data_IF_853995745384
#
_entry.id   IF_853995745384
#
_cell.length_a   1.000
_cell.length_b   1.000
_cell.length_c   1.000
_cell.angle_alpha   90.00
_cell.angle_beta   90.00
_cell.angle_gamma   90.00
#
_symmetry.space_group_name_H-M   'P 1'
#
loop_
_entity.id
_entity.type
_entity.pdbx_description
1 polymer ?
#
# COMPACT_ATOMS: atom_id res chain seq x y z
N UNK A 1 -11.32 -0.98 10.78
CA UNK A 1 -10.93 -0.31 9.87
C UNK A 1 -9.29 -0.23 10.82
N UNK A 2 -8.43 1.17 10.00
CA UNK A 2 -6.88 1.16 10.46
C UNK A 2 -7.20 1.89 11.43
N UNK A 3 -8.15 2.95 11.39
CA UNK A 3 -8.62 3.51 13.00
C UNK A 3 -9.14 2.83 14.19
N UNK A 4 -10.04 1.24 14.05
CA UNK A 4 -10.11 0.49 15.04
C UNK A 4 -8.97 0.11 16.19
N UNK A 5 -9.82 -0.49 17.32
CA UNK A 5 -8.66 -1.04 18.47
C UNK A 5 -9.35 -2.64 18.44
N UNK A 6 -9.05 -3.13 17.31
CA UNK A 6 -9.14 -4.89 17.89
C UNK A 6 -8.65 -5.22 18.57
N UNK A 7 -7.77 -5.07 19.15
CA UNK A 7 -7.51 -5.84 20.72
C UNK A 7 -8.57 -5.67 21.66
N UNK A 8 -10.11 -5.14 21.91
CA UNK A 8 -10.66 -4.72 22.56
C UNK A 8 -12.06 -6.42 22.56
N UNK A 9 -11.78 -7.06 21.04
CA UNK A 9 -12.60 -7.86 20.79
C UNK A 9 -11.74 -9.48 20.79
N UNK A 10 -10.21 -9.07 20.30
CA UNK A 10 -9.91 -10.30 20.08
C UNK A 10 -8.32 -10.29 20.73
N UNK A 11 -7.87 -10.10 21.83
CA UNK A 11 -6.82 -9.46 22.31
C UNK A 11 -5.96 -10.44 22.27
N UNK A 12 -6.01 -11.96 22.75
CA UNK A 12 -4.88 -13.29 22.30
C UNK A 12 -4.30 -13.05 20.80
N UNK A 13 -4.98 -12.56 20.25
CA UNK A 13 -4.65 -12.64 18.47
C UNK A 13 -3.65 -11.55 18.21
N UNK A 14 -4.22 -10.54 18.70
CA UNK A 14 -3.57 -9.12 18.32
C UNK A 14 -1.98 -9.08 19.24
N UNK A 15 -2.21 -9.59 20.21
CA UNK A 15 -0.94 -9.91 21.08
C UNK A 15 -0.18 -11.13 20.18
N UNK A 16 0.00 -11.78 19.65
CA UNK A 16 0.13 -12.71 18.54
C UNK A 16 0.58 -12.11 17.92
N UNK A 17 0.30 -11.56 16.99
CA UNK A 17 0.06 -10.86 15.91
C UNK A 17 1.29 -9.46 15.96
N UNK A 18 1.38 -9.00 16.87
CA UNK A 18 2.67 -8.12 17.53
C UNK A 18 3.80 -8.10 17.76
N UNK A 19 3.90 -9.23 18.30
CA UNK A 19 5.81 -10.00 17.79
C UNK A 19 5.70 -10.71 16.79
N UNK A 20 5.18 -10.63 15.96
CA UNK A 20 5.36 -11.37 14.49
C UNK A 20 6.55 -10.08 13.43
N UNK A 21 7.29 -10.75 12.57
CA UNK A 21 8.10 -9.81 11.52
C UNK A 21 6.86 -10.07 10.52
N UNK A 22 6.74 -9.18 9.92
CA UNK A 22 5.56 -8.85 9.26
C UNK A 22 6.06 -9.91 7.79
N UNK A 23 5.40 -10.34 6.51
CA UNK A 23 5.82 -11.48 5.98
C UNK A 23 6.83 -10.70 4.87
N UNK A 24 6.50 -9.51 4.45
CA UNK A 24 7.84 -8.35 3.48
C UNK A 24 9.23 -8.67 4.74
N UNK A 25 9.59 -8.69 5.68
CA UNK A 25 10.46 -8.34 6.42
C UNK A 25 10.74 -10.13 6.63
N UNK A 26 9.94 -10.98 6.63
CA UNK A 26 10.55 -12.51 6.57
C UNK A 26 10.99 -12.87 4.93
N UNK A 27 10.06 -12.71 3.91
CA UNK A 27 10.93 -12.95 2.26
C UNK A 27 12.39 -11.94 2.34
N UNK A 28 11.93 -10.98 2.67
CA UNK A 28 13.74 -10.15 2.43
C UNK A 28 14.47 -10.93 3.31
N UNK A 29 14.53 -11.20 3.99
CA UNK A 29 15.60 -12.69 5.18
C UNK A 29 16.03 -13.27 4.09
N UNK A 30 14.81 -14.29 3.90
CA UNK A 30 14.92 -15.09 3.36
C UNK A 30 15.52 -15.33 1.83
N UNK A 31 15.10 -14.43 0.58
CA UNK A 31 15.60 -14.10 -0.61
C UNK A 31 17.50 -13.38 -0.21
N UNK A 32 17.82 -12.71 1.32
CA UNK A 32 19.33 -12.04 1.37
C UNK A 32 20.23 -13.82 1.92
N UNK A 33 19.16 -14.88 2.80
CA UNK A 33 19.99 -16.05 2.80
C UNK A 33 20.26 -16.73 1.84
N UNK A 34 19.11 -16.47 0.49
CA UNK A 34 19.40 -17.31 -0.59
C UNK A 34 20.79 -17.03 -1.49
N UNK A 35 20.90 -15.80 -0.89
CA UNK A 35 21.88 -14.94 -2.08
C UNK A 35 20.93 -14.25 -3.32
N UNK A 36 19.77 -14.39 -3.65
CA UNK A 36 19.31 -13.41 -4.65
C UNK A 36 19.22 -12.30 -4.44
N UNK A 37 19.36 -11.32 -3.20
CA UNK A 37 19.77 -10.02 -3.18
C UNK A 37 20.56 -9.65 -1.96
N UNK A 38 21.02 -8.64 -2.05
CA UNK A 38 21.92 -8.00 -0.72
C UNK A 38 20.95 -6.94 0.35
N UNK A 39 21.35 -6.96 1.51
CA UNK A 39 20.62 -6.02 2.47
C UNK A 39 20.55 -4.87 1.98
N UNK A 40 21.95 -4.00 1.46
CA UNK A 40 21.43 -2.91 0.13
C UNK A 40 20.25 -2.62 -0.60
N UNK A 41 20.24 -3.61 -1.51
CA UNK A 41 18.92 -3.65 -2.75
C UNK A 41 17.83 -3.83 -1.77
N UNK A 42 17.53 -4.77 -0.94
CA UNK A 42 16.34 -4.73 0.20
C UNK A 42 15.79 -3.68 0.82
N UNK A 43 16.65 -2.64 1.16
CA UNK A 43 16.45 -1.37 1.63
C UNK A 43 15.67 -0.43 0.14
N UNK A 44 16.67 -0.67 -0.61
CA UNK A 44 16.74 -0.26 -2.01
C UNK A 44 15.38 -0.23 -2.49
N UNK A 45 14.90 -1.17 -2.86
CA UNK A 45 13.06 -1.14 -3.07
C UNK A 45 12.52 -0.96 -2.16
N UNK A 46 12.36 -0.91 -1.00
CA UNK A 46 11.47 0.21 -0.07
C UNK A 46 11.63 1.72 -0.23
N UNK A 47 12.65 2.14 -0.43
CA UNK A 47 12.99 3.80 -0.38
C UNK A 47 12.34 3.89 -1.63
N UNK A 48 12.37 3.30 -2.75
CA UNK A 48 12.16 3.74 -3.94
C UNK A 48 10.57 3.44 -4.08
N UNK A 49 9.79 2.80 -3.76
CA UNK A 49 8.68 2.73 -3.43
C UNK A 49 8.17 3.77 -2.74
N UNK A 50 8.85 3.74 -1.32
CA UNK A 50 7.94 4.85 -0.64
C UNK A 50 8.44 6.39 -1.19
N UNK A 51 9.67 6.41 -2.13
CA UNK A 51 9.87 7.74 -3.08
C UNK A 51 8.84 8.11 -4.28
N UNK A 52 8.51 6.97 -4.81
CA UNK A 52 7.27 6.79 -6.22
C UNK A 52 5.90 7.51 -5.13
N UNK A 53 5.40 6.89 -4.36
CA UNK A 53 4.32 7.26 -3.25
C UNK A 53 4.17 8.76 -3.25
N UNK A 54 5.44 9.07 -2.25
CA UNK A 54 6.06 10.48 -2.52
C UNK A 54 5.33 11.64 -3.57
N UNK A 55 5.87 11.36 -4.41
CA UNK A 55 5.83 11.96 -5.56
C UNK A 55 4.65 11.90 -6.28
N UNK A 56 4.02 10.88 -5.98
CA UNK A 56 2.15 10.54 -6.50
C UNK A 56 1.98 11.93 -5.04
N UNK A 57 1.76 11.61 -4.47
CA UNK A 57 1.14 12.51 -3.36
C UNK A 57 1.52 14.04 -3.67
N UNK A 58 2.86 14.30 -3.92
CA UNK A 58 2.78 15.43 -4.05
C UNK A 58 2.37 16.04 -5.51
N UNK A 59 2.02 15.23 -6.46
CA UNK A 59 1.32 15.80 -7.51
C UNK A 59 -0.10 15.51 -7.39
N UNK A 60 -0.43 15.54 -6.20
CA UNK A 60 -1.93 15.33 -6.41
C UNK A 60 -2.22 17.16 -5.94
N UNK A 61 -1.25 18.33 -5.58
CA UNK A 61 -1.16 19.10 -5.26
C UNK A 61 -2.10 20.30 -6.61
N UNK A 62 -1.50 19.55 -7.52
CA UNK A 62 -1.70 20.25 -8.90
C UNK A 62 -2.82 19.20 -9.72
N UNK A 63 -3.05 18.17 -9.20
CA UNK A 63 -4.28 17.27 -9.53
C UNK A 63 -5.49 17.83 -9.60
N UNK A 64 -6.29 17.75 -10.80
CA UNK A 64 -7.69 18.58 -11.03
C UNK A 64 -8.51 16.79 -11.35
N UNK A 65 -9.15 16.81 -10.17
CA UNK A 65 -10.05 15.55 -10.86
C UNK A 65 -10.30 15.54 -12.06
N UNK A 66 -10.20 14.55 -13.07
CA UNK A 66 -11.18 14.83 -14.30
C UNK A 66 -12.55 14.28 -14.00
N UNK A 67 -13.75 14.42 -14.11
CA UNK A 67 -15.29 13.65 -14.30
C UNK A 67 -14.70 12.62 -14.18
N UNK A 68 -15.38 11.61 -14.07
CA UNK A 68 -15.34 10.39 -13.36
C UNK A 68 -15.06 9.42 -15.12
N UNK A 69 -14.21 9.56 -15.22
CA UNK A 69 -14.02 8.24 -16.43
C UNK A 69 -14.82 6.74 -16.75
N UNK A 70 -15.00 6.13 -15.30
CA UNK A 70 -15.67 4.84 -14.50
C UNK A 70 -16.83 5.13 -14.98
N UNK A 71 -17.87 6.19 -15.44
CA UNK A 71 -18.94 6.44 -15.75
C UNK A 71 -19.63 7.16 -16.90
N UNK A 72 -18.90 8.07 -17.33
CA UNK A 72 -19.08 9.04 -18.46
C UNK A 72 -19.03 7.72 -19.72
N UNK A 73 -18.16 7.19 -20.35
CA UNK A 73 -18.03 6.23 -21.14
C UNK A 73 -19.42 5.13 -21.16
N UNK A 74 -19.89 5.00 -19.99
CA UNK A 74 -20.88 4.46 -20.21
C UNK A 74 -22.54 4.68 -20.58
N UNK A 75 -22.71 5.98 -20.81
CA UNK A 75 -23.68 6.88 -20.17
C UNK A 75 -24.14 7.83 -20.86
N UNK A 76 -22.92 8.09 -21.99
CA UNK A 76 -22.77 9.05 -22.82
C UNK A 76 -23.84 9.44 -23.40
N UNK A 77 -24.46 10.41 -23.92
CA UNK A 77 -25.77 10.82 -24.97
C UNK A 77 -27.38 9.91 -23.43
N UNK A 78 -27.13 10.12 -22.55
CA UNK A 78 -27.95 9.81 -22.02
C UNK A 78 -28.51 11.19 -21.24
N UNK A 79 -29.51 11.82 -21.79
CA UNK A 79 -30.38 12.64 -21.09
C UNK A 79 -31.77 12.69 -20.29
N UNK A 80 -31.83 13.32 -19.42
CA UNK A 80 -33.35 13.20 -19.06
C UNK A 80 -34.08 14.06 -20.07
N UNK A 81 -35.45 13.56 -20.32
CA UNK A 81 -36.65 13.95 -21.20
C UNK A 81 -36.81 15.47 -20.59
#
# INVERSE_FOLDING_TARGET
NEGDEPAFTQPLMYKKIATQESTRSKYEKQLIAEKVITPAEGKAVVDEFTQYLEKAFEATKSFKPNSADFLEGAWEGLSMA
#
